data_IF_022686530513
#
_entry.id   IF_022686530513
#
_cell.length_a   1.000
_cell.length_b   1.000
_cell.length_c   1.000
_cell.angle_alpha   90.00
_cell.angle_beta   90.00
_cell.angle_gamma   90.00
#
_symmetry.space_group_name_H-M   'P 1'
#
loop_
_entity.id
_entity.type
_entity.pdbx_description
1 polymer ?
#
# COMPACT_ATOMS: atom_id res chain seq x y z
N UNK A 1 14.97 0.41 -21.64
CA UNK A 1 15.54 1.34 -20.64
C UNK A 1 14.84 1.46 -19.81
N UNK A 2 15.69 1.12 -18.74
CA UNK A 2 14.48 1.07 -17.30
C UNK A 2 14.40 2.90 -16.50
N UNK A 3 13.35 3.36 -16.39
CA UNK A 3 13.08 4.25 -16.17
C UNK A 3 13.22 4.69 -14.37
N UNK A 4 13.09 6.16 -13.97
CA UNK A 4 12.89 6.34 -12.55
C UNK A 4 12.02 5.08 -11.81
N UNK A 5 10.64 5.14 -12.20
CA UNK A 5 9.82 4.06 -11.27
C UNK A 5 10.69 2.66 -11.44
N UNK A 6 11.31 1.84 -12.69
CA UNK A 6 12.22 0.85 -12.83
C UNK A 6 13.24 0.59 -11.26
N UNK A 7 13.97 2.10 -11.39
CA UNK A 7 14.73 2.05 -10.25
C UNK A 7 13.82 2.05 -8.53
N UNK A 8 13.29 3.06 -8.56
CA UNK A 8 12.25 3.06 -7.91
C UNK A 8 11.89 2.02 -6.80
N UNK A 9 11.44 0.68 -7.73
CA UNK A 9 10.63 -0.22 -7.42
C UNK A 9 11.89 -1.46 -7.00
N UNK A 10 12.90 -1.39 -7.86
CA UNK A 10 14.14 -2.06 -7.78
C UNK A 10 14.47 -1.67 -6.35
N UNK A 11 14.99 -0.46 -5.75
CA UNK A 11 15.31 0.00 -4.65
C UNK A 11 14.44 -0.39 -3.48
N UNK A 12 12.98 -0.41 -3.55
CA UNK A 12 11.95 -0.90 -2.27
C UNK A 12 11.96 -2.46 -2.28
N UNK A 13 12.06 -3.31 -3.50
CA UNK A 13 12.47 -4.95 -3.02
C UNK A 13 14.04 -5.11 -2.65
N UNK A 14 15.07 -4.64 -3.36
CA UNK A 14 15.83 -4.90 -2.24
C UNK A 14 16.44 -4.69 -0.99
N UNK A 15 15.82 -3.04 -0.85
CA UNK A 15 15.46 -3.10 0.77
C UNK A 15 14.49 -3.67 1.28
N UNK A 16 13.39 -4.73 0.65
CA UNK A 16 12.58 -5.80 1.01
C UNK A 16 13.90 -7.08 1.56
N UNK A 17 14.29 -7.22 0.32
CA UNK A 17 15.38 -8.56 0.51
C UNK A 17 16.35 -8.13 1.51
N UNK A 18 17.48 -7.44 1.87
CA UNK A 18 18.44 -7.13 2.89
C UNK A 18 17.67 -6.76 4.06
N UNK A 19 16.68 -5.91 4.51
CA UNK A 19 16.14 -6.08 5.78
C UNK A 19 15.40 -7.64 6.03
N UNK A 20 14.85 -8.77 4.80
CA UNK A 20 14.58 -9.78 5.03
C UNK A 20 15.93 -10.73 5.46
N UNK A 21 17.02 -10.62 5.03
CA UNK A 21 18.01 -11.20 5.11
C UNK A 21 18.56 -11.06 6.66
N UNK A 22 18.69 -9.56 7.06
CA UNK A 22 19.09 -9.19 8.54
C UNK A 22 18.44 -9.97 9.22
N UNK A 23 16.77 -9.65 9.47
CA UNK A 23 15.88 -9.91 10.49
C UNK A 23 15.60 -11.39 10.56
N UNK A 24 15.53 -12.41 8.95
CA UNK A 24 15.29 -13.53 9.26
C UNK A 24 14.22 -14.13 8.98
N UNK A 25 13.81 -15.20 8.65
CA UNK A 25 12.46 -15.77 8.64
C UNK A 25 11.63 -15.62 9.48
N UNK A 26 11.94 -16.31 10.89
CA UNK A 26 10.62 -16.32 11.82
C UNK A 26 10.08 -14.54 12.18
N UNK A 27 10.69 -13.65 12.19
CA UNK A 27 10.14 -12.52 12.65
C UNK A 27 9.58 -12.22 11.50
N UNK A 28 10.03 -12.59 9.98
CA UNK A 28 9.49 -11.67 9.08
C UNK A 28 8.25 -12.16 8.44
N UNK A 29 8.13 -13.67 8.73
CA UNK A 29 6.72 -14.50 8.62
C UNK A 29 5.73 -13.75 9.85
N UNK A 30 5.97 -13.47 11.25
CA UNK A 30 5.60 -12.95 12.21
C UNK A 30 5.13 -11.90 11.82
N UNK A 31 6.13 -10.90 11.03
CA UNK A 31 5.68 -9.36 10.99
C UNK A 31 4.77 -9.13 9.51
N UNK A 32 4.76 -10.17 8.86
CA UNK A 32 3.74 -10.76 7.36
C UNK A 32 2.67 -10.95 8.19
N UNK A 33 2.08 -11.86 9.06
CA UNK A 33 0.93 -12.03 10.01
C UNK A 33 0.50 -10.83 10.45
N UNK A 34 1.32 -10.17 10.80
CA UNK A 34 0.83 -8.49 11.83
C UNK A 34 0.50 -7.69 10.90
N UNK A 35 1.25 -7.64 9.62
CA UNK A 35 0.29 -7.00 8.43
C UNK A 35 -0.98 -7.31 7.80
N UNK A 36 -1.23 -8.27 7.45
CA UNK A 36 -2.36 -8.78 7.58
C UNK A 36 -3.36 -9.04 8.35
N UNK A 37 -3.26 -9.21 8.87
CA UNK A 37 -3.84 -8.58 10.22
C UNK A 37 -4.47 -7.30 10.60
N UNK A 38 -3.42 -6.48 10.14
CA UNK A 38 -3.90 -5.36 10.63
C UNK A 38 -4.26 -4.49 9.39
N UNK A 39 -4.38 -5.26 8.28
CA UNK A 39 -4.96 -4.75 6.87
C UNK A 39 -6.32 -5.10 7.61
N UNK A 40 -6.43 -6.35 7.79
CA UNK A 40 -8.30 -6.94 7.87
C UNK A 40 -8.69 -5.92 8.98
N UNK A 41 -8.44 -6.12 10.18
CA UNK A 41 -8.94 -5.06 11.30
C UNK A 41 -9.16 -3.53 11.20
N UNK A 42 -8.26 -2.87 10.22
CA UNK A 42 -8.12 -1.72 10.30
C UNK A 42 -9.15 -1.31 8.89
N UNK A 43 -9.49 -2.40 7.68
CA UNK A 43 -10.31 -2.39 7.13
C UNK A 43 -12.39 -2.16 7.64
N UNK A 44 -11.66 -3.23 8.47
CA UNK A 44 -13.33 -3.53 9.85
C UNK A 44 -13.86 -1.92 10.39
N UNK A 45 -12.97 -1.90 10.58
CA UNK A 45 -12.74 -0.67 12.44
C UNK A 45 -12.63 0.66 11.74
N UNK A 46 -12.40 1.49 9.87
CA UNK A 46 -12.07 2.48 9.49
C UNK A 46 -13.41 3.60 10.12
N UNK A 47 -14.17 3.25 9.85
CA UNK A 47 -15.58 3.91 9.54
C UNK A 47 -15.91 4.40 11.07
N UNK A 48 -15.67 3.47 12.24
CA UNK A 48 -16.05 3.47 13.49
C UNK A 48 -14.82 4.33 14.09
N UNK A 49 -13.84 4.09 13.82
CA UNK A 49 -12.53 4.30 15.03
C UNK A 49 -12.00 5.96 13.92
N UNK A 50 -12.74 5.94 12.93
CA UNK A 50 -12.33 7.31 11.46
C UNK A 50 -13.26 8.36 12.41
N UNK A 51 -14.07 8.38 12.93
CA UNK A 51 -15.62 9.23 13.26
C UNK A 51 -14.60 9.83 14.88
N UNK A 52 -14.57 8.76 15.47
CA UNK A 52 -13.80 9.44 16.52
C UNK A 52 -12.48 9.98 16.85
N UNK A 53 -11.45 10.33 15.59
CA UNK A 53 -10.70 10.84 15.59
C UNK A 53 -10.39 11.78 14.92
N UNK A 54 -11.26 12.01 13.37
CA UNK A 54 -11.44 12.95 13.08
C UNK A 54 -12.38 14.15 13.77
N UNK A 55 -13.32 14.08 14.81
CA UNK A 55 -14.02 14.70 15.64
C UNK A 55 -13.18 15.07 17.16
N UNK A 56 -12.05 14.13 17.60
CA UNK A 56 -11.41 15.04 18.21
C UNK A 56 -10.52 16.20 17.70
N UNK A 57 -9.78 16.17 16.38
CA UNK A 57 -8.68 16.50 15.75
C UNK A 57 -9.49 17.77 15.23
N UNK A 58 -10.81 18.02 14.72
CA UNK A 58 -11.56 19.28 14.04
C UNK A 58 -11.06 18.49 12.59
N UNK A 59 -11.01 17.51 12.05
CA UNK A 59 -10.46 17.51 10.79
C UNK A 59 -12.09 17.45 9.80
N UNK A 60 -11.69 17.32 8.21
CA UNK A 60 -12.69 17.17 7.59
C UNK A 60 -13.64 15.48 7.62
N UNK A 61 -15.09 14.84 7.56
CA UNK A 61 -15.47 14.08 8.06
C UNK A 61 -15.09 13.65 6.42
N UNK A 62 -14.49 13.77 5.23
CA UNK A 62 -14.42 13.03 3.97
C UNK A 62 -13.01 12.13 4.83
N UNK A 63 -11.99 12.91 5.67
CA UNK A 63 -11.37 12.18 5.97
C UNK A 63 -10.97 10.99 6.64
N UNK A 64 -12.23 10.86 7.45
CA UNK A 64 -12.41 9.88 8.96
C UNK A 64 -12.41 8.32 8.07
N UNK A 65 -12.59 7.85 7.27
CA UNK A 65 -12.46 6.35 6.40
C UNK A 65 -10.62 6.11 6.49
N UNK A 66 -9.98 7.57 6.27
CA UNK A 66 -8.15 7.20 6.22
C UNK A 66 -7.81 7.33 7.14
N UNK A 67 -7.96 8.29 8.05
CA UNK A 67 -7.79 8.23 9.45
C UNK A 67 -7.99 7.34 10.10
N UNK A 68 -9.41 6.56 10.25
CA UNK A 68 -9.34 5.63 11.04
C UNK A 68 -8.52 3.94 10.59
N UNK A 69 -8.49 3.82 9.34
CA UNK A 69 -7.54 2.95 8.75
C UNK A 69 -5.88 3.43 9.16
N UNK A 70 -5.75 4.32 8.93
CA UNK A 70 -4.34 4.60 9.29
C UNK A 70 -4.05 4.43 11.10
N UNK A 71 -4.79 4.93 11.95
CA UNK A 71 -4.82 4.82 13.64
C UNK A 71 -5.00 3.22 14.01
N UNK A 72 -5.93 2.23 13.12
CA UNK A 72 -6.26 1.11 13.52
C UNK A 72 -4.73 0.01 12.85
N UNK A 73 -4.57 0.57 11.95
CA UNK A 73 -3.45 -0.33 11.12
C UNK A 73 -1.96 -0.04 11.71
N UNK A 74 -1.92 0.95 12.34
CA UNK A 74 -0.83 1.24 13.28
C UNK A 74 -0.39 0.60 14.15
N UNK A 75 -1.48 1.12 14.99
CA UNK A 75 -1.87 0.35 16.48
C UNK A 75 -1.89 -1.10 16.36
N UNK A 76 -2.49 -1.94 15.53
CA UNK A 76 -2.38 -3.62 15.45
C UNK A 76 -0.72 -3.96 14.91
N UNK A 77 -0.41 -2.91 13.66
CA UNK A 77 0.90 -3.58 12.69
C UNK A 77 1.90 -3.40 14.01
N UNK A 78 2.37 -2.27 14.92
CA UNK A 78 3.10 -1.59 16.32
C UNK A 78 2.90 -3.06 17.04
N UNK A 79 1.67 -3.53 17.60
CA UNK A 79 1.26 -4.84 18.66
C UNK A 79 2.57 -5.69 17.85
N UNK A 80 1.67 -6.36 16.59
CA UNK A 80 2.13 -7.70 15.98
C UNK A 80 3.75 -7.18 15.83
N UNK A 81 4.34 -6.50 15.36
CA UNK A 81 5.87 -6.29 15.11
C UNK A 81 6.39 -6.31 16.78
N UNK A 82 5.95 -6.04 17.64
CA UNK A 82 6.63 -5.74 18.98
C UNK A 82 6.50 -7.46 19.50
N UNK A 83 4.98 -8.15 19.53
CA UNK A 83 5.04 -10.02 19.67
C UNK A 83 6.22 -10.44 18.84
N UNK A 84 6.19 -9.91 17.71
CA UNK A 84 7.12 -10.86 16.55
C UNK A 84 9.02 -10.87 17.21
N UNK A 85 8.84 -9.54 17.83
CA UNK A 85 10.45 -9.62 18.28
C UNK A 85 10.66 -10.04 19.71
N UNK A 86 9.73 -10.52 20.60
CA UNK A 86 9.56 -11.05 21.28
C UNK A 86 9.80 -12.76 21.00
N UNK A 87 8.86 -13.14 20.16
CA UNK A 87 9.02 -14.52 19.23
C UNK A 87 10.56 -15.01 18.89
N UNK A 88 10.80 -14.01 18.67
CA UNK A 88 12.31 -14.06 18.01
C UNK A 88 13.29 -14.88 18.67
N UNK A 89 13.61 -14.03 19.86
CA UNK A 89 14.74 -14.44 20.88
C UNK A 89 14.33 -15.45 21.57
N UNK A 90 13.17 -16.33 21.70
CA UNK A 90 12.78 -17.72 22.27
C UNK A 90 13.66 -18.39 20.72
N UNK A 91 13.33 -18.09 20.37
CA UNK A 91 14.10 -18.89 18.42
C UNK A 91 15.56 -18.71 18.17
N UNK A 92 15.80 -17.46 18.90
CA UNK A 92 17.32 -17.14 18.46
C UNK A 92 18.73 -18.01 18.20
N UNK A 93 18.11 -19.65 19.03
CA UNK A 93 18.92 -20.76 18.89
C UNK A 93 19.23 -20.96 17.18
N UNK A 94 17.88 -20.73 16.47
CA UNK A 94 17.87 -21.25 14.98
C UNK A 94 17.95 -19.85 14.21
N UNK A 95 18.29 -19.17 14.58
CA UNK A 95 18.42 -17.63 13.46
C UNK A 95 19.67 -17.47 12.87
N UNK A 96 20.73 -18.42 13.15
CA UNK A 96 21.72 -17.57 12.78
C UNK A 96 22.38 -18.43 11.54
N UNK A 97 21.48 -19.65 10.99
CA UNK A 97 21.98 -19.99 10.06
C UNK A 97 21.63 -19.11 8.49
N UNK A 98 22.32 -19.34 7.35
CA UNK A 98 22.18 -18.89 6.35
C UNK A 98 21.14 -19.62 5.68
N UNK A 99 20.50 -20.18 5.76
CA UNK A 99 19.14 -20.68 5.40
C UNK A 99 18.18 -19.80 5.93
N UNK A 100 17.87 -19.55 7.17
CA UNK A 100 17.10 -18.74 8.13
C UNK A 100 17.09 -17.12 7.39
N UNK A 101 18.18 -16.81 7.43
CA UNK A 101 18.32 -14.98 6.60
C UNK A 101 18.06 -15.51 4.86
N UNK A 102 18.34 -16.50 4.35
CA UNK A 102 17.74 -16.36 3.08
C UNK A 102 16.59 -16.33 2.93
N UNK A 103 16.38 -17.45 3.57
CA UNK A 103 14.79 -17.38 3.50
C UNK A 103 13.84 -15.93 4.44
N UNK A 104 14.51 -15.42 4.89
CA UNK A 104 14.02 -14.19 5.51
C UNK A 104 13.79 -13.24 4.27
N UNK A 105 15.24 -13.19 3.50
CA UNK A 105 15.13 -12.37 2.34
C UNK A 105 14.13 -12.38 1.38
N UNK A 106 13.82 -13.35 1.08
CA UNK A 106 12.62 -14.03 0.08
C UNK A 106 11.02 -13.70 0.69
N UNK A 107 11.13 -14.16 1.88
CA UNK A 107 10.16 -13.33 2.70
C UNK A 107 9.92 -11.90 2.12
N UNK A 108 10.96 -11.33 2.75
CA UNK A 108 10.82 -9.57 3.01
C UNK A 108 10.88 -8.98 1.44
N UNK A 109 11.49 -9.95 0.59
CA UNK A 109 11.34 -9.05 -0.75
C UNK A 109 10.10 -9.36 -1.48
N UNK A 110 8.92 -10.36 -1.34
CA UNK A 110 7.80 -10.99 -1.12
C UNK A 110 7.14 -9.56 -0.62
N UNK A 111 7.24 -9.53 0.88
CA UNK A 111 6.42 -8.52 1.30
C UNK A 111 6.44 -7.33 0.89
N UNK A 112 7.72 -7.08 0.53
CA UNK A 112 7.82 -5.75 -0.26
C UNK A 112 6.64 -5.17 -1.84
N UNK A 113 6.97 -6.82 -2.53
CA UNK A 113 6.21 -7.13 -3.35
C UNK A 113 5.04 -6.36 -3.77
N UNK A 114 4.85 -6.93 -2.24
CA UNK A 114 2.84 -6.93 -1.94
C UNK A 114 2.43 -5.43 -1.64
N UNK A 115 3.45 -5.34 -0.81
CA UNK A 115 3.38 -3.51 -0.60
C UNK A 115 3.62 -2.46 -1.55
N UNK A 116 4.18 -2.41 -2.44
CA UNK A 116 4.28 -1.52 -3.69
C UNK A 116 3.06 -1.77 -4.36
N UNK A 117 3.06 -3.35 -5.01
CA UNK A 117 1.18 -3.76 -5.59
C UNK A 117 0.40 -2.94 -5.13
N UNK A 118 0.42 -2.78 -3.30
CA UNK A 118 -1.19 -2.09 -2.40
C UNK A 118 -0.65 -0.52 -3.15
N UNK A 119 0.11 0.47 -3.06
CA UNK A 119 1.16 1.44 -3.25
C UNK A 119 0.34 1.59 -4.68
N UNK A 120 0.38 0.47 -5.72
CA UNK A 120 0.08 1.03 -7.04
C UNK A 120 -1.28 1.10 -7.38
N UNK A 121 -1.71 0.17 -6.17
CA UNK A 121 -3.57 0.42 -6.27
C UNK A 121 -4.30 1.33 -5.99
N UNK A 122 -3.73 1.85 -4.74
CA UNK A 122 -4.23 2.78 -4.50
C UNK A 122 -3.68 4.00 -5.08
N UNK A 123 -2.62 4.75 -5.67
CA UNK A 123 -1.84 5.55 -6.48
C UNK A 123 -2.40 5.29 -8.23
N UNK A 124 -3.25 4.08 -8.65
CA UNK A 124 -3.97 3.96 -9.75
C UNK A 124 -5.22 4.57 -9.59
N UNK A 125 -5.86 4.47 -8.30
CA UNK A 125 -7.00 5.16 -8.53
C UNK A 125 -6.31 6.95 -8.41
N UNK A 126 -5.96 7.47 -8.25
CA UNK A 126 -5.76 9.18 -8.86
C UNK A 126 -4.92 9.47 -9.49
N UNK A 127 -5.11 8.48 -10.71
CA UNK A 127 -4.35 8.50 -11.93
C UNK A 127 -2.69 9.00 -11.97
N UNK A 128 -2.02 8.54 -10.48
CA UNK A 128 -0.24 8.27 -10.84
C UNK A 128 0.38 7.40 -10.46
N UNK A 129 1.26 6.95 -11.27
CA UNK A 129 1.87 7.79 -12.17
C UNK A 129 1.18 7.90 -13.64
N UNK A 130 1.67 8.87 -14.46
CA UNK A 130 0.47 8.82 -15.42
C UNK A 130 0.51 7.42 -16.42
N UNK A 131 -0.16 7.04 -17.14
CA UNK A 131 -0.09 5.95 -18.34
C UNK A 131 0.61 5.81 -19.02
N UNK A 132 1.71 6.71 -19.71
CA UNK A 132 2.60 6.43 -20.56
C UNK A 132 3.99 6.05 -19.55
N UNK A 133 4.19 6.49 -18.21
CA UNK A 133 5.00 5.69 -17.06
C UNK A 133 5.12 4.34 -16.79
N UNK A 134 3.66 4.22 -16.55
CA UNK A 134 3.15 3.16 -16.04
C UNK A 134 3.27 2.03 -17.52
N UNK A 135 3.39 2.31 -18.62
CA UNK A 135 3.25 1.28 -19.87
C UNK A 135 4.80 1.17 -20.15
N UNK A 136 5.52 2.15 -20.05
CA UNK A 136 6.94 1.71 -20.49
C UNK A 136 7.93 1.13 -19.30
N UNK A 137 7.31 1.38 -18.01
CA UNK A 137 8.01 0.19 -17.42
C UNK A 137 7.67 -0.46 -17.22
N UNK A 138 9.08 -1.99 -17.04
CA UNK A 138 9.31 -3.16 -17.00
C UNK A 138 8.50 -3.66 -15.72
N UNK A 139 8.53 -2.92 -14.70
CA UNK A 139 8.19 -3.82 -13.58
C UNK A 139 7.04 -3.08 -12.68
N UNK A 140 6.47 -2.62 -13.19
CA UNK A 140 4.97 -1.87 -13.07
C UNK A 140 4.22 -2.83 -12.95
N UNK A 141 3.78 -3.46 -14.17
CA UNK A 141 2.84 -4.32 -15.12
C UNK A 141 3.13 -6.02 -14.04
N UNK A 142 4.31 -6.23 -13.56
CA UNK A 142 3.85 -7.62 -12.58
C UNK A 142 4.00 -7.32 -11.49
N UNK A 143 4.35 -5.95 -10.59
CA UNK A 143 4.52 -5.90 -9.50
C UNK A 143 2.82 -5.61 -9.13
N UNK A 144 1.98 -4.85 -10.16
CA UNK A 144 0.68 -4.13 -9.88
C UNK A 144 -0.23 -5.74 -9.74
N UNK A 145 0.14 -6.18 -10.35
CA UNK A 145 -0.48 -7.46 -10.26
C UNK A 145 -0.76 -8.75 -9.43
N UNK A 146 0.79 -8.72 -8.38
CA UNK A 146 0.66 -9.64 -7.01
C UNK A 146 -0.32 -9.39 -6.00
N UNK A 147 -0.93 -8.21 -5.78
CA UNK A 147 -1.77 -7.98 -4.77
C UNK A 147 -3.08 -8.85 -5.09
N UNK A 148 -3.72 -8.45 -5.92
CA UNK A 148 -4.81 -9.51 -7.18
C UNK A 148 -4.72 -10.99 -7.30
N UNK A 149 -3.42 -11.24 -7.59
CA UNK A 149 -3.07 -12.51 -7.32
C UNK A 149 -3.09 -13.18 -6.36
N UNK A 150 -2.85 -12.80 -5.11
CA UNK A 150 -2.35 -12.89 -4.24
C UNK A 150 -3.37 -12.81 -3.57
N UNK A 151 -4.28 -12.29 -3.47
CA UNK A 151 -5.60 -12.23 -2.87
C UNK A 151 -6.64 -13.38 -3.09
N UNK A 152 -7.06 -13.48 -4.69
CA UNK A 152 -7.27 -14.60 -5.35
C UNK A 152 -6.94 -15.72 -5.15
N UNK A 153 -5.21 -15.70 -4.91
CA UNK A 153 -4.71 -17.24 -4.73
C UNK A 153 -5.38 -17.83 -3.39
N UNK A 154 -5.68 -16.72 -2.14
CA UNK A 154 -5.58 -16.82 -1.15
C UNK A 154 -7.01 -17.32 -0.59
N UNK A 155 -8.35 -16.50 -1.22
CA UNK A 155 -9.56 -16.34 -0.77
C UNK A 155 -9.71 -17.72 -0.22
N UNK A 156 -9.78 -19.29 -0.75
CA UNK A 156 -9.99 -20.42 -0.09
C UNK A 156 -9.67 -20.48 1.32
N UNK A 157 -8.75 -19.44 1.60
CA UNK A 157 -8.07 -19.79 2.97
C UNK A 157 -8.33 -18.64 3.67
N UNK A 158 -8.52 -17.63 3.21
CA UNK A 158 -8.32 -16.23 4.42
C UNK A 158 -10.12 -15.50 3.25
N UNK A 159 -10.66 -15.92 3.83
CA UNK A 159 -12.03 -15.14 2.41
C UNK A 159 -12.07 -13.60 2.90
N UNK A 160 -11.83 -13.05 4.34
CA UNK A 160 -11.55 -12.08 4.76
C UNK A 160 -10.67 -11.13 4.45
N UNK A 161 -9.98 -11.41 3.42
CA UNK A 161 -8.53 -10.76 2.58
C UNK A 161 -9.14 -9.98 1.23
N UNK A 162 -10.29 -10.89 0.93
CA UNK A 162 -11.33 -10.44 -0.53
C UNK A 162 -12.28 -9.33 0.33
N UNK A 163 -12.99 -9.56 1.32
CA UNK A 163 -13.60 -8.86 1.51
C UNK A 163 -13.19 -7.19 2.18
N UNK A 164 -11.74 -7.16 2.91
CA UNK A 164 -11.52 -6.26 3.01
C UNK A 164 -10.65 -5.41 1.83
N UNK A 165 -10.14 -6.25 0.76
CA UNK A 165 -9.74 -5.77 -0.54
C UNK A 165 -10.96 -4.86 -1.37
N UNK A 166 -12.06 -5.39 -1.46
CA UNK A 166 -13.21 -4.92 -1.99
C UNK A 166 -13.79 -3.70 -1.60
N UNK A 167 -13.77 -3.65 0.19
CA UNK A 167 -14.12 -2.73 0.97
C UNK A 167 -12.87 -1.67 0.83
N UNK A 168 -11.49 -1.62 0.58
CA UNK A 168 -11.15 -0.87 0.05
C UNK A 168 -10.78 -0.36 -1.28
N UNK A 169 -10.82 -1.07 -2.27
CA UNK A 169 -11.18 -0.17 -3.30
C UNK A 169 -12.57 0.76 -3.94
N UNK A 170 -13.86 -0.28 -3.04
CA UNK A 170 -15.00 1.21 -3.01
C UNK A 170 -14.64 1.85 -2.71
N UNK A 171 -13.70 2.52 -1.42
CA UNK A 171 -13.38 3.54 -0.89
C UNK A 171 -12.41 4.53 -1.59
N UNK A 172 -11.43 3.70 -2.24
CA UNK A 172 -10.76 4.30 -3.11
C UNK A 172 -11.51 5.30 -4.80
N UNK A 173 -12.64 4.59 -4.76
CA UNK A 173 -12.95 4.63 -6.06
C UNK A 173 -14.00 6.18 -6.24
N UNK A 174 -14.18 5.91 -4.94
CA UNK A 174 -15.69 6.76 -4.01
C UNK A 174 -14.62 8.17 -4.22
N UNK A 175 -13.77 8.13 -3.84
CA UNK A 175 -12.99 9.34 -3.37
C UNK A 175 -12.45 10.02 -4.79
N UNK A 176 -12.12 9.00 -5.62
CA UNK A 176 -11.38 9.52 -6.79
C UNK A 176 -12.83 9.76 -8.11
N UNK A 177 -13.95 9.91 -8.18
CA UNK A 177 -15.18 10.00 -8.39
C UNK A 177 -15.48 11.42 -7.61
N UNK A 178 -15.20 11.88 -6.47
CA UNK A 178 -15.83 12.97 -5.80
C UNK A 178 -14.85 14.17 -6.04
N UNK A 179 -13.36 14.10 -6.67
CA UNK A 179 -12.59 15.22 -7.11
C UNK A 179 -13.35 15.77 -8.41
N UNK A 180 -13.68 16.62 -8.66
CA UNK A 180 -13.86 17.34 -9.92
C UNK A 180 -12.52 17.49 -10.60
N UNK A 181 -12.83 16.84 -11.85
CA UNK A 181 -12.09 16.78 -13.00
C UNK A 181 -11.44 18.28 -13.18
N UNK A 182 -10.12 19.12 -12.88
CA UNK A 182 -10.14 20.38 -13.74
C UNK A 182 -10.01 20.29 -15.11
N UNK A 183 -10.62 21.29 -15.18
CA UNK A 183 -10.99 21.58 -16.94
C UNK A 183 -9.90 21.76 -17.36
N UNK A 184 -9.31 20.99 -18.43
CA UNK A 184 -7.63 21.43 -19.09
C UNK A 184 -7.99 22.64 -19.98
N UNK A 185 -9.13 22.99 -20.15
CA UNK A 185 -9.29 24.14 -20.66
C UNK A 185 -9.53 25.60 -20.53
N UNK A 186 -8.72 26.15 -19.49
CA UNK A 186 -8.64 27.36 -18.77
C UNK A 186 -7.45 28.50 -19.66
N UNK A 187 -6.91 27.62 -20.37
CA UNK A 187 -5.68 28.13 -20.66
C UNK A 187 -5.82 29.41 -22.16
N UNK A 188 -7.37 28.92 -23.00
CA UNK A 188 -6.99 29.32 -24.49
C UNK A 188 -8.12 30.05 -24.61
N UNK A 189 -9.09 30.75 -23.99
CA UNK A 189 -10.09 31.59 -24.19
C UNK A 189 -10.21 32.92 -24.17
N UNK A 190 -8.67 33.68 -23.63
CA UNK A 190 -8.86 35.17 -23.44
C UNK A 190 -8.03 35.77 -24.12
N UNK A 191 -7.38 35.46 -25.23
CA UNK A 191 -6.92 36.51 -26.46
C UNK A 191 -7.89 36.58 -27.37
N UNK A 192 -9.17 37.16 -27.12
CA UNK A 192 -9.66 37.59 -28.43
C UNK A 192 -10.42 38.57 -28.23
N UNK A 193 -9.74 39.67 -27.25
CA UNK A 193 -9.76 41.64 -27.09
C UNK A 193 -9.89 42.31 -28.65
N UNK A 194 -11.24 42.36 -29.23
CA UNK A 194 -11.40 42.63 -30.47
C UNK A 194 -11.00 44.12 -29.67
N UNK A 195 -9.99 45.44 -30.36
CA UNK A 195 -9.69 46.02 -30.20
C UNK A 195 -10.36 46.93 -32.03
N UNK A 196 -11.29 47.79 -31.64
CA UNK A 196 -11.64 48.32 -33.00
C UNK A 196 -10.20 49.68 -33.37
N UNK A 197 -9.62 49.81 -34.25
CA UNK A 197 -8.65 50.64 -35.17
C UNK A 197 -10.14 51.13 -35.66
N UNK A 198 -10.12 52.36 -35.39
CA UNK A 198 -10.93 53.65 -36.22
C UNK A 198 -12.03 53.77 -35.80
#
# INVERSE_FOLDING_TARGET
MLIALDWFILVVLLGGLIRGYTVGAVRQVGSLIGLVVALLVSVEFMGSVGVLVVSSLGLSESLAPLAGFTVVFLGVYLLFAALSRLVEQVFESLSLSVLNRAAGGAVGGVKAALLLSLLFLVLGGVEMPDRETRRVSVFYTPIARLLPETIEATEEWIPAAKDAADKLGRWVRSEVEAVPEVPADSGSAVLDSDMPLN
#
